data_IF_187007398496
#
_entry.id   IF_187007398496
#
_cell.length_a   1.000
_cell.length_b   1.000
_cell.length_c   1.000
_cell.angle_alpha   90.00
_cell.angle_beta   90.00
_cell.angle_gamma   90.00
#
_symmetry.space_group_name_H-M   'P 1'
#
loop_
_entity.id
_entity.type
_entity.pdbx_description
1 polymer ?
#
# COMPACT_ATOMS: atom_id res chain seq x y z
N UNK A 1 -3.96 0.95 18.57
CA UNK A 1 -4.71 0.83 19.61
C UNK A 1 -5.92 0.12 19.83
N UNK A 2 -5.87 -1.63 19.75
CA UNK A 2 -6.32 -2.55 20.00
C UNK A 2 -7.84 -2.34 19.68
N UNK A 3 -8.84 -1.55 19.01
CA UNK A 3 -9.78 -1.25 18.69
C UNK A 3 -10.27 -1.68 17.22
N UNK A 4 -11.44 -3.21 17.58
CA UNK A 4 -11.97 -3.24 16.65
C UNK A 4 -12.77 -2.40 15.84
N UNK A 5 -13.64 -1.90 16.87
CA UNK A 5 -14.32 -0.93 16.28
C UNK A 5 -13.83 0.43 15.33
N UNK A 6 -12.41 0.82 15.76
CA UNK A 6 -11.81 1.84 15.02
C UNK A 6 -11.13 1.49 13.70
N UNK A 7 -10.79 0.11 13.92
CA UNK A 7 -10.34 -0.62 12.67
C UNK A 7 -11.42 -0.69 11.54
N UNK A 8 -12.73 -1.06 11.75
CA UNK A 8 -13.93 -1.51 11.04
C UNK A 8 -14.16 0.22 10.44
N UNK A 9 -14.31 0.83 11.25
CA UNK A 9 -14.41 2.38 10.63
C UNK A 9 -13.41 2.58 9.48
N UNK A 10 -12.29 2.91 9.78
CA UNK A 10 -11.10 3.19 9.06
C UNK A 10 -11.58 2.24 7.82
N UNK A 11 -11.79 0.53 7.87
CA UNK A 11 -12.10 -0.08 6.27
C UNK A 11 -13.52 0.74 6.28
N UNK A 12 -14.46 0.65 6.43
CA UNK A 12 -15.49 1.43 5.74
C UNK A 12 -14.75 2.67 4.83
N UNK A 13 -14.06 3.59 5.55
CA UNK A 13 -13.63 4.84 4.66
C UNK A 13 -12.87 4.37 3.47
N UNK A 14 -11.94 3.33 4.05
CA UNK A 14 -11.36 2.66 2.80
C UNK A 14 -11.80 2.29 1.83
N UNK A 15 -12.69 2.00 1.99
CA UNK A 15 -13.97 1.01 1.12
C UNK A 15 -14.66 2.40 -0.18
N UNK A 16 -14.99 3.28 0.70
CA UNK A 16 -15.53 4.57 0.30
C UNK A 16 -14.56 5.61 -0.68
N UNK A 17 -12.92 5.07 0.21
CA UNK A 17 -12.08 5.73 -0.97
C UNK A 17 -11.77 4.98 -2.36
N UNK A 18 -12.03 3.66 -2.24
CA UNK A 18 -11.83 2.89 -3.34
C UNK A 18 -13.05 3.41 -4.25
N UNK A 19 -14.10 3.50 -3.72
CA UNK A 19 -15.44 3.29 -5.02
C UNK A 19 -14.79 5.03 -5.43
N UNK A 20 -15.04 6.12 -4.65
CA UNK A 20 -14.21 7.16 -5.09
C UNK A 20 -12.78 7.47 -6.40
N UNK A 21 -11.98 5.98 -6.20
CA UNK A 21 -10.99 5.65 -7.56
C UNK A 21 -11.50 4.94 -8.25
N UNK A 22 -12.97 4.51 -8.44
CA UNK A 22 -13.51 3.85 -9.65
C UNK A 22 -12.57 2.19 -9.31
N UNK A 23 -12.25 1.44 -8.03
CA UNK A 23 -11.64 0.44 -7.90
C UNK A 23 -12.69 0.03 -7.13
N UNK A 24 -13.33 -1.63 -7.29
CA UNK A 24 -13.51 -2.85 -6.58
C UNK A 24 -12.78 -3.45 -6.15
N UNK A 25 -11.46 -3.75 -6.00
CA UNK A 25 -10.75 -4.68 -5.18
C UNK A 25 -9.58 -3.71 -4.44
N UNK A 26 -9.40 -3.53 -2.98
CA UNK A 26 -8.94 -3.13 -2.38
C UNK A 26 -7.43 -4.03 -2.05
N UNK A 27 -5.82 -4.17 -2.35
CA UNK A 27 -5.21 -4.40 -2.26
C UNK A 27 -4.47 -4.45 -0.56
N UNK A 28 -5.42 -4.55 0.10
CA UNK A 28 -5.18 -4.68 2.21
C UNK A 28 -6.52 -5.86 2.16
N UNK A 29 -5.98 -5.93 4.08
CA UNK A 29 -4.83 -5.42 4.72
C UNK A 29 -3.79 -6.60 4.75
N UNK A 30 -2.64 -6.15 4.91
CA UNK A 30 -1.52 -6.78 5.25
C UNK A 30 -1.48 -7.73 6.55
N UNK A 31 -1.70 -8.82 6.34
CA UNK A 31 -1.06 -9.53 7.67
C UNK A 31 0.00 -10.43 8.00
N UNK A 32 0.76 -10.24 7.07
CA UNK A 32 1.64 -11.17 7.42
C UNK A 32 2.20 -10.79 8.88
N UNK A 33 3.08 -11.74 9.50
CA UNK A 33 3.58 -11.30 11.31
C UNK A 33 5.30 -10.83 11.20
N UNK A 34 4.95 -9.86 11.87
CA UNK A 34 6.36 -9.74 12.39
C UNK A 34 7.39 -10.51 13.33
N UNK A 35 7.87 -11.56 12.51
CA UNK A 35 8.82 -12.09 12.91
C UNK A 35 9.98 -12.04 13.41
N UNK A 36 10.38 -10.60 12.85
CA UNK A 36 11.71 -9.99 13.24
C UNK A 36 11.54 -8.46 12.80
N UNK A 37 12.97 -7.47 13.74
CA UNK A 37 12.26 -6.22 14.02
C UNK A 37 12.68 -5.41 12.49
N UNK A 38 13.60 -6.41 11.61
CA UNK A 38 14.25 -5.58 10.32
C UNK A 38 13.37 -5.87 9.37
N UNK A 39 11.97 -6.63 9.24
CA UNK A 39 11.22 -6.73 8.34
C UNK A 39 11.05 -5.73 7.29
N UNK A 40 11.25 -5.10 6.03
CA UNK A 40 11.20 -4.22 5.22
C UNK A 40 9.83 -3.56 5.17
N UNK A 41 8.47 -4.37 5.59
CA UNK A 41 7.71 -3.89 5.23
C UNK A 41 6.68 -4.30 6.43
N UNK A 42 7.18 -4.21 7.69
CA UNK A 42 6.82 -4.69 9.34
C UNK A 42 5.77 -3.19 9.18
N UNK A 43 5.94 -2.44 9.19
CA UNK A 43 5.24 -1.02 9.52
C UNK A 43 3.67 -1.01 8.63
N UNK A 44 3.77 -1.90 7.16
CA UNK A 44 2.42 -2.46 6.99
C UNK A 44 1.38 -3.40 7.48
N UNK A 45 2.25 -4.08 8.03
CA UNK A 45 1.37 -5.40 8.92
C UNK A 45 1.07 -4.75 10.15
N UNK A 46 -0.08 -5.38 10.69
CA UNK A 46 -0.89 -5.13 12.17
C UNK A 46 0.21 -5.54 13.95
N UNK A 47 0.36 -7.18 13.36
CA UNK A 47 1.41 -7.06 14.85
C UNK A 47 1.99 -8.56 14.59
N UNK A 48 2.97 -8.34 15.41
CA UNK A 48 3.64 -10.16 15.60
C UNK A 48 2.76 -10.93 16.07
N UNK A 49 1.79 -10.81 17.06
CA UNK A 49 0.51 -10.86 17.59
C UNK A 49 -0.33 -12.14 16.56
N UNK A 50 -0.63 -13.31 16.23
CA UNK A 50 -1.64 -13.55 15.55
C UNK A 50 -2.96 -13.62 15.23
N UNK A 51 -3.72 -12.98 16.90
CA UNK A 51 -5.08 -13.06 17.30
C UNK A 51 -5.35 -11.60 16.89
N UNK A 52 -4.48 -10.45 17.44
CA UNK A 52 -4.65 -9.61 17.36
C UNK A 52 -4.68 -8.93 15.80
N UNK A 53 -3.89 -9.43 15.14
CA UNK A 53 -3.65 -9.36 13.72
C UNK A 53 -5.31 -10.29 12.84
N UNK A 54 -5.43 -10.91 13.47
CA UNK A 54 -6.62 -11.78 12.84
C UNK A 54 -7.75 -11.32 13.07
N UNK A 55 -8.17 -10.40 14.72
CA UNK A 55 -9.14 -9.39 15.15
C UNK A 55 -9.09 -8.09 14.53
N UNK A 56 -8.57 -7.88 14.15
CA UNK A 56 -8.04 -6.57 13.52
C UNK A 56 -8.39 -6.02 11.98
N UNK A 57 -7.87 -7.47 11.34
CA UNK A 57 -8.02 -7.66 9.80
C UNK A 57 -9.68 -7.81 9.52
N UNK A 58 -10.39 -9.05 10.32
CA UNK A 58 -11.59 -9.02 9.96
C UNK A 58 -12.10 -8.08 9.82
N UNK A 59 -12.35 -7.01 11.21
CA UNK A 59 -13.09 -5.64 11.44
C UNK A 59 -12.60 -4.73 9.98
N UNK A 60 -11.34 -4.59 9.61
CA UNK A 60 -10.72 -3.93 8.13
C UNK A 60 -12.02 -4.54 7.28
N UNK A 61 -11.45 -5.69 7.52
CA UNK A 61 -12.62 -6.70 5.64
C UNK A 61 -13.70 -6.49 6.07
N UNK A 62 -14.34 -6.31 7.14
CA UNK A 62 -16.05 -6.04 7.08
C UNK A 62 -16.49 -4.88 6.67
N UNK A 63 -15.80 -3.34 7.02
CA UNK A 63 -15.64 -2.49 6.82
C UNK A 63 -15.45 -2.19 5.26
N UNK A 64 -14.30 -3.01 4.77
CA UNK A 64 -14.23 -2.32 3.38
C UNK A 64 -15.50 -2.87 2.53
N UNK A 65 -15.49 -4.20 2.57
CA UNK A 65 -16.71 -5.02 1.92
C UNK A 65 -18.02 -4.40 1.93
N UNK A 66 -18.37 -3.74 3.18
CA UNK A 66 -19.91 -2.77 3.38
C UNK A 66 -19.87 -1.81 2.45
N UNK A 67 -18.92 -1.42 1.60
CA UNK A 67 -19.24 -0.36 0.61
C UNK A 67 -18.93 -1.52 -0.61
N UNK A 68 -19.09 -2.34 -0.82
CA UNK A 68 -19.27 -3.58 -1.74
C UNK A 68 -18.10 -3.53 -2.64
N UNK A 69 -17.31 -2.88 -2.17
CA UNK A 69 -15.76 -3.52 -2.61
C UNK A 69 -15.22 -4.68 -1.85
N UNK A 70 -14.47 -5.47 -2.39
CA UNK A 70 -13.32 -6.42 -2.25
C UNK A 70 -12.17 -6.35 -1.84
N UNK A 71 -12.20 -6.79 -0.69
CA UNK A 71 -10.61 -6.75 0.04
C UNK A 71 -9.41 -8.02 -0.41
N UNK A 72 -8.16 -7.88 -0.39
CA UNK A 72 -7.31 -8.89 -0.59
C UNK A 72 -5.96 -8.75 0.24
N UNK A 73 -6.93 -9.96 0.91
CA UNK A 73 -5.98 -10.31 2.50
C UNK A 73 -4.58 -10.64 1.67
N UNK A 74 -3.46 -9.73 2.26
CA UNK A 74 -1.91 -10.78 1.92
C UNK A 74 -0.96 -10.09 2.50
N UNK A 75 -0.11 -11.18 2.74
CA UNK A 75 0.49 -12.22 1.57
C UNK A 75 0.49 -12.96 1.80
N UNK A 76 0.12 -14.26 1.01
CA UNK A 76 -1.00 -15.68 1.30
C UNK A 76 0.79 -16.46 1.14
N UNK A 77 1.13 -16.90 1.74
CA UNK A 77 1.60 -16.78 3.40
C UNK A 77 3.59 -16.90 3.31
N UNK A 78 3.89 -16.88 4.31
CA UNK A 78 5.02 -16.44 4.96
C UNK A 78 6.21 -15.79 4.06
N UNK A 79 5.47 -14.27 3.89
CA UNK A 79 6.31 -13.26 3.30
C UNK A 79 6.84 -12.15 4.53
N UNK A 80 7.89 -13.10 5.61
CA UNK A 80 8.45 -12.47 6.39
C UNK A 80 9.21 -11.24 6.53
N UNK A 81 9.54 -11.51 4.70
CA UNK A 81 11.24 -10.72 4.51
C UNK A 81 11.40 -10.45 3.47
N UNK A 82 11.96 -9.11 2.93
CA UNK A 82 11.94 -8.68 1.62
C UNK A 82 13.23 -9.20 0.94
N UNK A 83 14.27 -9.73 1.69
CA UNK A 83 15.53 -10.20 0.92
C UNK A 83 15.27 -11.19 0.14
N UNK A 84 15.47 -10.92 -0.98
CA UNK A 84 15.27 -12.28 -1.89
C UNK A 84 13.81 -13.08 -2.00
N UNK A 85 12.88 -11.71 -1.92
CA UNK A 85 11.35 -12.18 -1.23
C UNK A 85 10.80 -13.16 -2.48
N UNK A 86 11.28 -13.17 -3.84
CA UNK A 86 10.80 -14.13 -4.99
C UNK A 86 11.42 -15.36 -4.90
N UNK A 87 12.34 -15.38 -4.36
CA UNK A 87 13.62 -17.08 -4.37
C UNK A 87 13.71 -17.58 -2.73
N UNK A 88 13.49 -16.93 -1.94
CA UNK A 88 13.39 -16.99 -0.65
C UNK A 88 12.34 -18.76 -0.67
N UNK A 89 12.90 -19.42 0.17
CA UNK A 89 11.89 -20.71 0.21
C UNK A 89 11.88 -20.61 2.20
N UNK A 90 10.70 -19.62 2.85
CA UNK A 90 9.80 -20.21 4.04
C UNK A 90 9.68 -21.46 4.17
N UNK A 91 10.60 -22.14 5.15
CA UNK A 91 10.69 -23.26 5.84
C UNK A 91 9.73 -22.99 7.02
N UNK A 92 8.50 -23.21 7.29
CA UNK A 92 7.61 -23.41 8.74
C UNK A 92 7.06 -25.25 8.49
N UNK A 93 6.94 -25.61 9.69
CA UNK A 93 6.10 -26.24 10.18
C UNK A 93 4.77 -26.58 10.58
N UNK A 94 3.78 -27.14 10.44
CA UNK A 94 2.99 -27.00 9.88
C UNK A 94 1.39 -26.44 11.31
N UNK A 95 2.18 -26.59 12.94
CA UNK A 95 1.88 -26.29 13.90
C UNK A 95 2.07 -24.42 13.45
N UNK A 96 3.23 -24.21 13.15
CA UNK A 96 3.75 -22.73 13.06
C UNK A 96 2.68 -22.30 11.91
N UNK A 97 2.94 -22.68 11.20
CA UNK A 97 2.17 -22.21 9.91
C UNK A 97 0.56 -22.08 10.11
N UNK A 98 0.07 -23.15 11.33
CA UNK A 98 -1.46 -23.00 11.26
C UNK A 98 -1.82 -22.11 12.34
N UNK A 99 -1.08 -21.85 13.65
CA UNK A 99 -1.15 -21.30 14.61
C UNK A 99 -0.86 -19.67 14.75
N UNK A 100 0.21 -19.47 14.04
CA UNK A 100 0.72 -17.85 13.38
C UNK A 100 0.21 -17.90 12.11
N UNK A 101 0.73 -18.20 10.99
CA UNK A 101 1.34 -17.56 9.71
C UNK A 101 -0.38 -17.67 9.15
N UNK A 102 -1.12 -18.63 9.36
CA UNK A 102 -2.31 -18.73 9.00
C UNK A 102 -3.72 -18.09 9.58
N UNK A 103 -3.52 -18.16 10.38
CA UNK A 103 -4.46 -17.48 11.97
C UNK A 103 -5.14 -16.04 11.43
N UNK A 104 -4.44 -15.41 10.94
CA UNK A 104 -5.09 -13.72 10.37
C UNK A 104 -5.90 -14.08 9.33
N UNK A 105 -5.35 -14.79 8.31
CA UNK A 105 -5.98 -15.70 7.29
C UNK A 105 -6.89 -16.09 7.07
N UNK A 106 -6.94 -17.11 8.19
CA UNK A 106 -7.92 -17.88 8.56
C UNK A 106 -9.22 -17.05 9.10
N UNK A 107 -9.32 -16.06 10.01
CA UNK A 107 -10.43 -15.31 10.58
C UNK A 107 -10.71 -14.54 9.12
N UNK A 108 -9.92 -14.11 8.49
CA UNK A 108 -10.46 -12.85 7.69
C UNK A 108 -11.58 -13.70 7.12
N UNK A 109 -11.27 -14.96 6.22
CA UNK A 109 -12.24 -16.11 5.50
C UNK A 109 -13.19 -16.10 6.54
N UNK A 110 -13.00 -16.80 7.45
CA UNK A 110 -14.32 -17.29 8.02
C UNK A 110 -15.02 -16.45 8.87
N UNK A 111 -14.30 -15.45 9.81
CA UNK A 111 -15.26 -14.47 10.29
C UNK A 111 -15.71 -13.00 9.43
N UNK A 112 -14.94 -13.11 8.32
CA UNK A 112 -15.28 -11.70 7.87
C UNK A 112 -15.45 -11.59 6.63
N UNK A 113 -15.84 -13.07 5.94
CA UNK A 113 -16.49 -13.22 4.52
C UNK A 113 -15.11 -12.71 3.54
N UNK A 114 -13.98 -12.51 3.68
CA UNK A 114 -12.85 -11.97 3.34
C UNK A 114 -13.47 -12.41 1.55
N UNK A 115 -13.60 -11.85 0.41
CA UNK A 115 -13.33 -12.03 -1.03
C UNK A 115 -12.56 -12.53 -1.72
N UNK A 116 -11.33 -11.97 -1.60
CA UNK A 116 -10.28 -12.11 -2.17
C UNK A 116 -9.02 -12.20 -1.36
N UNK A 117 -8.18 -13.27 -1.69
CA UNK A 117 -6.52 -13.26 -0.92
C UNK A 117 -5.25 -12.95 -1.88
N UNK A 118 -4.20 -12.88 -1.61
CA UNK A 118 -3.47 -12.39 -2.30
C UNK A 118 -2.06 -13.46 -1.94
N UNK A 119 -1.48 -14.17 -3.31
CA UNK A 119 -0.35 -15.13 -2.85
C UNK A 119 0.84 -14.36 -2.61
N UNK A 120 2.23 -15.15 -1.73
CA UNK A 120 2.99 -14.09 -1.60
C UNK A 120 3.65 -14.28 -2.77
N UNK A 121 5.06 -13.62 -2.70
CA UNK A 121 6.38 -14.05 -3.62
C UNK A 121 7.39 -15.79 -3.10
N UNK A 122 7.25 -15.80 -2.23
CA UNK A 122 8.47 -16.23 -2.17
C UNK A 122 7.86 -17.98 -1.92
N UNK A 123 8.66 -18.95 -1.61
CA UNK A 123 8.63 -20.21 -1.41
C UNK A 123 8.19 -20.74 -0.30
N UNK A 124 6.64 -21.42 0.34
CA UNK A 124 6.79 -21.95 1.39
C UNK A 124 6.69 -23.57 1.17
N UNK A 125 7.71 -23.78 2.23
CA UNK A 125 7.63 -25.29 1.86
C UNK A 125 8.34 -26.25 0.58
N UNK A 126 8.89 -25.16 0.23
CA UNK A 126 9.32 -25.85 -1.75
C UNK A 126 8.32 -25.65 -2.88
N UNK A 127 7.43 -25.30 -2.53
CA UNK A 127 7.17 -24.85 -3.94
C UNK A 127 6.16 -22.94 -3.75
N UNK A 128 6.24 -22.18 -4.87
CA UNK A 128 5.73 -20.56 -4.94
C UNK A 128 4.50 -20.43 -4.25
N UNK A 129 4.06 -19.54 -2.91
CA UNK A 129 2.54 -19.75 -2.95
C UNK A 129 1.73 -19.55 -3.73
N UNK A 130 2.02 -18.81 -5.19
CA UNK A 130 1.24 -18.50 -6.21
C UNK A 130 0.39 -20.28 -6.61
N UNK A 131 1.12 -21.05 -6.80
CA UNK A 131 1.28 -22.55 -7.23
C UNK A 131 1.21 -23.51 -6.54
N UNK A 132 1.36 -23.05 -5.11
CA UNK A 132 1.17 -24.06 -3.81
C UNK A 132 -0.47 -25.04 -3.65
N UNK A 133 -0.47 -26.24 -4.22
CA UNK A 133 -1.55 -26.87 -3.88
C UNK A 133 -1.87 -27.16 -2.74
N UNK A 134 -1.27 -27.30 -1.71
CA UNK A 134 -1.48 -27.16 -0.02
C UNK A 134 -2.06 -25.86 0.58
N UNK A 135 -1.51 -24.46 -0.07
CA UNK A 135 -1.94 -23.30 0.28
C UNK A 135 -3.01 -23.08 -0.44
N UNK A 136 -3.19 -22.81 -1.91
CA UNK A 136 -4.23 -22.29 -1.88
C UNK A 136 -5.55 -23.48 -2.58
N UNK A 137 -5.18 -24.78 -2.65
CA UNK A 137 -6.37 -25.56 -2.71
C UNK A 137 -6.91 -26.31 -1.28
N UNK A 138 -6.07 -27.19 -0.70
CA UNK A 138 -6.34 -27.80 0.48
C UNK A 138 -6.67 -26.68 1.68
N UNK A 139 -5.44 -26.29 1.74
CA UNK A 139 -6.30 -25.04 3.05
C UNK A 139 -7.28 -23.80 2.99
N UNK A 140 -7.23 -23.33 2.14
CA UNK A 140 -7.79 -22.43 1.77
C UNK A 140 -9.13 -22.54 0.95
N UNK A 141 -9.35 -23.64 0.08
CA UNK A 141 -10.26 -23.54 -0.41
C UNK A 141 -11.38 -24.90 0.40
N UNK A 142 -10.67 -26.10 0.26
CA UNK A 142 -10.98 -27.35 0.78
C UNK A 142 -10.99 -27.14 2.44
N UNK A 143 -10.70 -26.91 2.84
CA UNK A 143 -10.86 -26.72 4.62
C UNK A 143 -11.69 -25.38 5.09
N UNK A 144 -11.01 -24.46 4.48
CA UNK A 144 -11.86 -23.62 4.98
C UNK A 144 -12.95 -22.75 4.09
N UNK A 145 -13.30 -23.85 3.08
CA UNK A 145 -14.45 -23.32 2.04
C UNK A 145 -14.48 -21.66 1.36
N UNK A 146 -12.98 -21.06 0.82
CA UNK A 146 -13.17 -19.85 0.54
C UNK A 146 -14.04 -20.11 -1.10
N UNK A 147 -14.65 -19.11 -1.31
CA UNK A 147 -15.35 -18.99 -2.26
C UNK A 147 -15.14 -17.73 -3.09
N UNK A 148 -13.87 -16.71 -2.68
CA UNK A 148 -13.44 -15.60 -3.34
C UNK A 148 -12.37 -16.18 -4.60
N UNK A 149 -11.60 -14.98 -4.94
CA UNK A 149 -10.43 -15.03 -5.70
C UNK A 149 -9.15 -14.94 -4.96
N UNK A 150 -8.43 -15.67 -5.80
CA UNK A 150 -7.10 -15.49 -5.68
C UNK A 150 -6.45 -15.21 -6.74
N UNK A 151 -5.40 -13.63 -6.09
CA UNK A 151 -4.40 -13.25 -7.23
C UNK A 151 -3.26 -13.61 -6.92
N UNK A 152 -2.03 -13.20 -7.69
CA UNK A 152 -0.86 -13.53 -7.78
C UNK A 152 -0.27 -12.21 -7.20
N UNK A 153 0.63 -11.46 -6.31
CA UNK A 153 1.47 -10.51 -6.08
C UNK A 153 1.81 -10.11 -7.39
N UNK A 154 2.96 -9.13 -7.61
CA UNK A 154 3.22 -8.93 -8.71
C UNK A 154 4.17 -9.11 -9.32
N UNK A 155 3.84 -10.79 -10.55
CA UNK A 155 5.10 -10.93 -10.93
C UNK A 155 4.87 -12.01 -10.33
N UNK A 156 4.39 -12.35 -9.07
CA UNK A 156 4.51 -13.35 -8.36
C UNK A 156 4.21 -14.85 -8.57
N UNK A 157 4.05 -14.79 -9.76
CA UNK A 157 3.23 -16.31 -10.52
C UNK A 157 4.06 -16.98 -11.67
N UNK A 158 4.59 -17.79 -11.63
CA UNK A 158 5.65 -18.41 -12.75
C UNK A 158 5.18 -19.80 -13.14
N UNK A 159 4.18 -20.48 -12.95
CA UNK A 159 3.86 -21.54 -13.65
C UNK A 159 2.46 -21.98 -14.17
N UNK A 160 2.29 -21.56 -15.13
CA UNK A 160 1.46 -21.99 -15.83
C UNK A 160 0.25 -23.01 -15.35
N UNK A 161 0.80 -24.10 -15.22
CA UNK A 161 -0.14 -25.93 -15.25
C UNK A 161 -0.24 -25.57 -13.64
N UNK A 162 0.75 -25.43 -12.70
CA UNK A 162 0.81 -25.46 -11.33
C UNK A 162 -0.04 -24.56 -10.90
N UNK A 163 -0.21 -22.81 -11.06
CA UNK A 163 -0.86 -22.42 -10.65
C UNK A 163 -2.77 -22.08 -10.44
N UNK A 164 -3.17 -22.81 -11.47
CA UNK A 164 -4.59 -23.25 -12.16
C UNK A 164 -4.96 -23.93 -11.39
N UNK A 165 -4.12 -24.92 -11.47
CA UNK A 165 -4.52 -26.67 -10.56
C UNK A 165 -4.44 -26.14 -8.78
N UNK A 166 -3.86 -25.12 -8.21
CA UNK A 166 -3.42 -24.77 -6.97
C UNK A 166 -4.33 -23.66 -7.02
N UNK A 167 -5.23 -23.49 -7.73
CA UNK A 167 -6.59 -22.42 -7.69
C UNK A 167 -5.97 -20.93 -7.82
N UNK A 168 -4.70 -20.63 -8.04
CA UNK A 168 -5.02 -19.33 -8.19
C UNK A 168 -6.31 -18.72 -9.82
N UNK A 169 -6.38 -17.86 -9.16
CA UNK A 169 -7.74 -17.50 -10.85
C UNK A 169 -6.82 -15.79 -11.49
N UNK A 170 -6.46 -15.43 -10.95
CA UNK A 170 -5.69 -13.96 -11.39
C UNK A 170 -4.17 -14.14 -11.63
N UNK A 171 -3.25 -14.22 -12.48
CA UNK A 171 -1.99 -13.57 -12.38
C UNK A 171 -2.01 -12.01 -12.61
N UNK A 172 -0.98 -11.48 -11.85
CA UNK A 172 -0.93 -10.16 -11.75
C UNK A 172 0.78 -9.57 -11.72
N UNK A 173 0.88 -8.30 -13.12
CA UNK A 173 0.18 -7.55 -13.61
C UNK A 173 -0.10 -7.91 -14.87
N UNK A 174 -1.08 -7.24 -15.78
CA UNK A 174 -1.46 -7.79 -17.27
C UNK A 174 -0.80 -6.82 -17.59
N UNK A 175 -1.01 -7.06 -19.16
CA UNK A 175 -1.31 -7.67 -19.77
C UNK A 175 -1.04 -9.25 -20.51
N UNK A 176 0.01 -9.16 -20.57
CA UNK A 176 1.00 -10.32 -20.54
C UNK A 176 1.23 -11.21 -19.64
N UNK A 177 0.79 -12.86 -18.97
CA UNK A 177 1.28 -13.40 -17.81
C UNK A 177 1.51 -14.85 -18.03
N UNK A 178 1.49 -15.50 -16.90
CA UNK A 178 1.68 -16.82 -17.05
C UNK A 178 0.19 -17.60 -17.63
N UNK A 179 -0.83 -17.16 -18.08
CA UNK A 179 -2.29 -17.34 -18.31
C UNK A 179 -2.18 -16.47 -19.96
N UNK A 180 -3.56 -16.74 -20.89
CA UNK A 180 -3.67 -16.30 -22.06
C UNK A 180 -3.29 -17.76 -22.63
N UNK A 181 -2.37 -17.31 -23.79
CA UNK A 181 -2.20 -18.46 -24.88
C UNK A 181 -1.24 -19.58 -24.13
N UNK A 182 -0.32 -19.22 -22.95
CA UNK A 182 -0.22 -20.31 -22.37
C UNK A 182 -0.88 -21.59 -21.42
N UNK A 183 -2.33 -20.79 -20.93
CA UNK A 183 -3.01 -21.50 -20.47
C UNK A 183 -3.98 -22.51 -21.66
N UNK A 184 -4.25 -21.31 -22.70
CA UNK A 184 -5.09 -22.11 -23.73
C UNK A 184 -4.03 -23.44 -24.16
N UNK A 185 -2.50 -23.56 -24.29
CA UNK A 185 -1.85 -24.25 -24.89
C UNK A 185 -2.10 -25.61 -23.76
N UNK A 186 -1.96 -25.27 -22.58
CA UNK A 186 -1.88 -25.88 -21.50
C UNK A 186 -3.61 -27.43 -21.48
N UNK A 187 -4.35 -26.21 -22.05
CA UNK A 187 -5.52 -27.08 -21.95
C UNK A 187 -5.89 -27.45 -23.51
N UNK A 188 -4.98 -27.75 -24.10
CA UNK A 188 -5.31 -28.36 -25.70
C UNK A 188 -4.52 -29.12 -25.32
N UNK A 189 -3.12 -29.41 -25.22
CA UNK A 189 -2.22 -30.33 -24.70
C UNK A 189 -2.74 -31.60 -23.23
N UNK A 190 -3.93 -31.28 -22.80
CA UNK A 190 -4.06 -32.13 -21.42
C UNK A 190 -3.85 -31.67 -20.30
N UNK A 191 -2.92 -30.69 -20.11
CA UNK A 191 -2.41 -30.52 -19.19
C UNK A 191 -2.93 -30.12 -17.90
N UNK A 192 -3.98 -29.32 -18.81
CA UNK A 192 -5.14 -28.22 -17.57
C UNK A 192 -6.20 -28.88 -18.09
N UNK A 193 -7.53 -29.12 -17.02
CA UNK A 193 -8.69 -29.50 -17.42
C UNK A 193 -9.34 -28.45 -17.76
N UNK A 194 -10.26 -27.88 -18.65
CA UNK A 194 -11.26 -27.32 -19.01
C UNK A 194 -12.57 -26.86 -17.78
N UNK A 195 -12.43 -27.94 -16.63
CA UNK A 195 -13.18 -27.32 -15.70
C UNK A 195 -12.63 -26.74 -14.74
N UNK A 196 -10.69 -26.91 -14.86
CA UNK A 196 -10.39 -26.61 -13.83
C UNK A 196 -10.27 -24.87 -14.33
N UNK A 197 -10.52 -24.77 -15.66
CA UNK A 197 -10.91 -22.92 -16.39
C UNK A 197 -11.62 -22.22 -15.86
N UNK A 198 -12.88 -23.28 -16.01
CA UNK A 198 -14.39 -22.40 -15.83
C UNK A 198 -14.95 -22.46 -14.12
N UNK A 199 -14.11 -23.19 -13.06
CA UNK A 199 -13.82 -22.71 -11.55
C UNK A 199 -13.65 -21.43 -11.84
N UNK A 200 -12.16 -21.07 -12.00
CA UNK A 200 -11.63 -19.48 -12.30
C UNK A 200 -12.77 -18.63 -12.66
N UNK A 201 -13.27 -18.77 -13.71
CA UNK A 201 -13.96 -18.02 -14.38
C UNK A 201 -15.43 -17.57 -13.50
N UNK A 202 -16.24 -18.45 -12.17
CA UNK A 202 -16.86 -18.59 -12.09
C UNK A 202 -16.89 -17.86 -10.61
N UNK A 203 -15.78 -17.98 -10.29
CA UNK A 203 -15.09 -17.00 -8.66
C UNK A 203 -15.25 -15.33 -9.45
N UNK A 204 -14.97 -15.49 -10.93
CA UNK A 204 -14.66 -14.05 -11.35
C UNK A 204 -15.64 -13.61 -11.88
N UNK A 205 -16.49 -14.14 -11.99
CA UNK A 205 -18.03 -13.77 -11.76
C UNK A 205 -18.86 -13.51 -10.95
N UNK A 206 -18.70 -14.07 -9.67
CA UNK A 206 -19.27 -14.05 -8.10
C UNK A 206 -18.72 -12.69 -7.97
N UNK A 207 -17.40 -12.16 -8.16
CA UNK A 207 -16.74 -11.18 -7.70
C UNK A 207 -17.57 -10.19 -8.09
N UNK A 208 -17.82 -9.96 -9.56
CA UNK A 208 -18.55 -9.11 -10.13
C UNK A 208 -19.87 -8.69 -9.77
N UNK A 209 -20.44 -9.64 -9.76
CA UNK A 209 -21.96 -9.74 -8.70
C UNK A 209 -21.87 -8.89 -7.44
N UNK A 210 -20.63 -9.77 -6.36
CA UNK A 210 -20.14 -9.24 -5.19
C UNK A 210 -20.00 -7.54 -5.05
N UNK A 211 -19.25 -7.28 -6.16
CA UNK A 211 -18.75 -5.77 -6.13
C UNK A 211 -19.71 -4.63 -7.16
N UNK A 212 -20.49 -5.46 -7.62
CA UNK A 212 -21.77 -4.82 -8.46
C UNK A 212 -20.82 -3.87 -10.00
N UNK A 213 -19.70 -4.72 -10.07
CA UNK A 213 -18.92 -4.08 -11.13
C UNK A 213 -19.58 -3.80 -12.57
N UNK A 214 -20.86 -4.03 -12.92
CA UNK A 214 -21.61 -3.97 -13.85
C UNK A 214 -22.78 -2.25 -13.43
N UNK A 215 -23.04 -1.87 -12.30
CA UNK A 215 -23.58 -0.72 -12.07
C UNK A 215 -22.58 0.17 -11.67
N UNK A 216 -21.38 -0.43 -11.34
CA UNK A 216 -19.95 0.56 -10.70
C UNK A 216 -18.57 0.90 -12.14
N UNK A 217 -18.77 1.29 -12.99
CA UNK A 217 -17.43 0.74 -14.13
C UNK A 217 -16.65 1.18 -13.90
N UNK A 218 -15.26 0.34 -14.07
CA UNK A 218 -13.76 0.67 -13.64
C UNK A 218 -13.43 1.82 -14.67
N UNK A 219 -14.27 1.92 -15.23
CA UNK A 219 -13.96 3.23 -16.40
C UNK A 219 -14.30 4.50 -15.62
N UNK A 220 -14.91 4.35 -14.65
CA UNK A 220 -15.79 6.06 -14.26
C UNK A 220 -14.63 7.20 -13.57
N UNK A 221 -14.80 8.48 -13.49
CA UNK A 221 -13.66 9.06 -13.76
C UNK A 221 -13.45 9.17 -12.30
N UNK A 222 -12.39 9.14 -12.09
CA UNK A 222 -11.81 9.14 -9.95
C UNK A 222 -12.31 10.61 -9.72
N UNK A 223 -12.92 10.07 -8.44
CA UNK A 223 -12.84 12.10 -7.39
C UNK A 223 -12.23 11.83 -6.36
N UNK A 224 -11.91 13.06 -5.91
CA UNK A 224 -11.17 13.13 -4.52
C UNK A 224 -11.96 14.02 -3.63
N UNK A 225 -11.99 13.79 -2.76
CA UNK A 225 -12.88 14.23 -1.34
C UNK A 225 -12.36 14.30 -0.47
N UNK A 226 -12.73 15.99 -0.14
CA UNK A 226 -11.68 16.70 1.58
C UNK A 226 -12.80 16.96 2.20
N UNK A 227 -13.51 15.65 2.66
CA UNK A 227 -14.32 15.23 4.25
C UNK A 227 -13.46 15.89 5.68
N UNK A 228 -14.54 17.14 6.30
CA UNK A 228 -13.66 17.32 7.12
C UNK A 228 -13.85 16.46 8.63
N UNK A 229 -14.99 15.41 8.19
CA UNK A 229 -15.28 14.39 9.19
C UNK A 229 -14.64 13.15 8.84
N UNK A 230 -14.01 12.76 7.65
CA UNK A 230 -12.55 11.58 7.80
C UNK A 230 -11.54 12.31 7.84
N UNK A 231 -10.86 13.25 7.83
CA UNK A 231 -10.24 13.52 8.32
C UNK A 231 -10.25 13.71 10.13
N UNK A 232 -11.04 14.11 11.00
CA UNK A 232 -11.26 14.05 12.19
C UNK A 232 -11.02 12.41 12.51
N UNK A 233 -11.97 10.99 11.70
CA UNK A 233 -11.90 10.13 11.53
C UNK A 233 -9.93 9.65 11.98
N UNK A 234 -9.56 9.94 10.75
CA UNK A 234 -7.73 9.79 10.81
C UNK A 234 -7.25 10.59 11.54
N UNK A 235 -7.56 11.42 12.51
CA UNK A 235 -6.36 12.33 13.21
C UNK A 235 -7.12 11.72 14.61
N UNK A 236 -8.56 10.87 14.70
CA UNK A 236 -8.21 10.27 16.08
C UNK A 236 -7.55 8.52 15.87
N UNK A 237 -7.87 8.20 14.75
CA UNK A 237 -6.76 6.96 14.62
C UNK A 237 -5.57 6.91 14.76
N UNK A 238 -4.83 8.15 14.01
CA UNK A 238 -3.35 8.33 14.57
C UNK A 238 -3.39 8.59 16.01
N UNK A 239 -3.79 9.21 16.36
CA UNK A 239 -3.80 9.40 17.93
C UNK A 239 -4.18 8.21 19.10
N UNK A 240 -4.94 7.37 18.68
CA UNK A 240 -5.06 6.08 19.09
C UNK A 240 -3.81 5.03 18.72
N UNK A 241 -3.45 5.49 18.10
CA UNK A 241 -2.40 4.52 17.68
C UNK A 241 -1.19 5.19 17.96
N UNK A 242 -0.56 5.91 18.28
CA UNK A 242 0.04 5.91 19.52
C UNK A 242 0.17 5.81 20.74
N UNK A 243 1.40 5.01 21.28
CA UNK A 243 1.80 4.63 22.26
C UNK A 243 2.74 5.51 23.38
N UNK A 244 2.57 5.66 24.54
CA UNK A 244 3.26 6.77 25.37
C UNK A 244 4.17 5.16 26.64
N UNK A 245 5.66 5.48 25.98
CA UNK A 245 6.21 4.16 26.22
C UNK A 245 6.70 4.79 27.54
N UNK A 246 7.37 5.84 27.69
CA UNK A 246 7.69 6.63 28.87
C UNK A 246 7.23 8.15 29.41
N UNK A 247 6.53 7.94 30.27
CA UNK A 247 6.28 9.30 31.23
C UNK A 247 7.17 9.38 32.52
N UNK A 248 7.98 10.39 33.05
CA UNK A 248 8.55 10.51 33.96
C UNK A 248 8.40 11.49 34.85
N UNK A 249 8.15 12.65 35.76
CA UNK A 249 8.40 13.12 36.76
C UNK A 249 6.79 14.45 35.92
N UNK A 250 6.48 13.64 35.66
CA UNK A 250 4.85 14.35 34.46
C UNK A 250 5.18 15.47 33.56
N UNK A 251 6.18 14.63 32.76
CA UNK A 251 6.85 15.44 31.77
C UNK A 251 5.24 15.89 30.89
N UNK A 252 4.31 15.14 30.46
CA UNK A 252 3.23 14.99 30.11
C UNK A 252 2.18 14.94 30.75
N UNK A 253 1.00 15.39 30.49
CA UNK A 253 0.46 16.18 29.37
C UNK A 253 1.55 17.70 29.12
N UNK A 254 2.30 18.07 28.00
CA UNK A 254 2.02 19.67 27.76
C UNK A 254 1.10 20.79 27.88
N UNK A 255 0.65 21.52 29.06
CA UNK A 255 -0.65 22.24 28.93
C UNK A 255 -0.07 23.40 28.00
N UNK A 256 -0.68 24.20 27.25
CA UNK A 256 -0.98 25.55 27.02
C UNK A 256 -0.36 26.31 27.87
N UNK A 257 0.23 27.11 27.80
CA UNK A 257 0.75 28.02 28.92
C UNK A 257 1.41 27.78 30.28
N UNK A 258 1.94 27.01 29.94
CA UNK A 258 2.55 25.80 31.03
C UNK A 258 3.76 26.31 30.65
N UNK A 259 4.48 26.30 29.85
CA UNK A 259 5.65 27.12 29.37
C UNK A 259 5.88 28.00 28.38
N UNK A 260 6.31 29.25 28.40
CA UNK A 260 6.69 30.18 27.72
C UNK A 260 7.45 30.00 25.97
N UNK A 261 8.44 29.17 25.97
CA UNK A 261 9.29 28.38 24.95
C UNK A 261 8.91 26.80 24.58
N UNK A 262 9.05 26.64 23.65
CA UNK A 262 9.04 24.80 23.26
C UNK A 262 9.98 25.06 22.22
N UNK A 263 11.38 24.41 22.39
CA UNK A 263 12.17 23.77 21.23
C UNK A 263 11.81 22.66 21.21
N UNK A 264 11.36 22.73 19.52
CA UNK A 264 11.09 21.17 18.95
C UNK A 264 12.92 21.09 17.65
N UNK A 265 12.93 19.80 18.16
CA UNK A 265 13.99 19.52 17.28
C UNK A 265 14.14 18.07 16.88
N UNK A 266 14.62 17.59 15.92
CA UNK A 266 14.99 16.59 14.84
C UNK A 266 14.25 16.87 13.53
N UNK A 267 14.86 15.98 12.38
CA UNK A 267 14.09 16.10 11.11
C UNK A 267 13.01 15.43 10.88
N UNK A 268 12.54 14.75 11.72
CA UNK A 268 10.85 14.45 11.09
C UNK A 268 9.72 15.39 11.38
N UNK A 269 10.31 16.35 12.37
CA UNK A 269 9.29 17.51 13.31
C UNK A 269 8.49 18.13 11.86
N UNK A 270 9.74 19.14 10.86
CA UNK A 270 8.99 19.56 9.90
C UNK A 270 8.60 18.76 8.62
N UNK A 271 9.55 17.39 8.68
CA UNK A 271 9.56 16.44 7.43
C UNK A 271 8.67 15.35 7.88
N UNK A 272 7.58 15.09 8.56
CA UNK A 272 6.96 14.32 9.35
C UNK A 272 6.20 12.80 8.59
N UNK A 273 7.30 11.49 8.96
CA UNK A 273 7.14 10.20 8.29
C UNK A 273 5.57 9.97 8.36
N UNK A 274 4.54 10.15 7.58
CA UNK A 274 3.22 9.63 7.96
C UNK A 274 2.75 8.43 7.23
N UNK A 275 4.30 7.68 6.45
CA UNK A 275 3.77 6.10 5.85
C UNK A 275 4.82 6.05 5.45
N UNK A 276 5.43 4.41 5.61
CA UNK A 276 6.22 3.81 4.84
C UNK A 276 6.31 3.81 3.53
N UNK A 277 6.90 3.11 2.95
CA UNK A 277 7.49 3.18 1.38
C UNK A 277 6.69 2.18 0.43
N UNK A 278 6.97 1.95 -0.97
CA UNK A 278 5.86 0.64 -1.40
C UNK A 278 5.10 1.14 -1.95
N UNK A 279 4.42 -0.17 -2.36
CA UNK A 279 3.29 0.25 -2.45
C UNK A 279 1.95 0.31 -1.44
N UNK A 280 2.31 0.59 -0.19
CA UNK A 280 1.69 1.18 0.48
C UNK A 280 1.52 2.27 0.14
N UNK A 281 2.36 3.31 -0.28
CA UNK A 281 2.64 4.76 -0.24
C UNK A 281 1.39 5.52 -1.10
N UNK A 282 1.12 6.39 -0.67
CA UNK A 282 -0.21 7.15 -1.90
C UNK A 282 0.19 8.77 -1.23
N UNK A 283 -0.41 9.03 -2.73
CA UNK A 283 -0.51 10.87 -2.52
C UNK A 283 -1.54 11.09 -1.56
N UNK A 284 -1.14 11.68 -0.62
CA UNK A 284 -1.78 12.89 0.61
C UNK A 284 -2.87 13.71 0.03
N UNK A 285 -4.19 14.17 0.03
CA UNK A 285 -4.91 15.40 -0.19
C UNK A 285 -4.00 16.58 0.51
N UNK A 286 -3.88 16.38 1.70
CA UNK A 286 -3.09 17.37 2.35
C UNK A 286 -2.61 16.76 4.24
N UNK A 287 -1.00 16.83 4.24
CA UNK A 287 -0.86 16.63 5.70
C UNK A 287 0.05 17.78 6.56
N UNK A 288 -0.19 17.11 7.64
CA UNK A 288 0.07 18.31 8.75
C UNK A 288 1.27 17.80 9.37
N UNK A 289 2.45 18.19 9.30
CA UNK A 289 3.67 17.95 10.34
C UNK A 289 3.50 17.79 11.55
N UNK A 290 4.44 17.28 12.30
CA UNK A 290 4.46 17.79 14.08
C UNK A 290 4.68 19.11 14.10
N UNK A 291 5.57 19.90 13.87
CA UNK A 291 6.30 21.09 14.02
C UNK A 291 4.79 21.78 13.50
N UNK A 292 4.10 21.69 12.61
CA UNK A 292 3.12 22.44 12.21
C UNK A 292 1.70 22.16 13.14
N UNK A 293 1.44 21.08 13.68
CA UNK A 293 0.59 20.64 14.66
C UNK A 293 1.17 21.43 16.42
N UNK A 294 1.96 21.20 16.25
CA UNK A 294 2.55 21.78 17.74
C UNK A 294 2.52 23.26 17.45
N UNK A 295 2.78 24.29 16.14
CA UNK A 295 2.56 25.58 16.02
C UNK A 295 1.06 26.05 16.45
N UNK A 296 0.49 25.30 15.97
CA UNK A 296 -1.19 25.37 15.48
C UNK A 296 -1.81 25.57 16.96
N UNK A 297 -1.17 24.13 18.09
CA UNK A 297 -1.58 23.85 19.35
C UNK A 297 -1.12 24.82 20.16
N UNK A 298 0.08 25.56 20.58
CA UNK A 298 0.79 26.35 21.42
C UNK A 298 1.19 28.02 20.99
N UNK A 299 0.86 28.18 19.39
CA UNK A 299 1.12 29.41 18.88
C UNK A 299 2.39 29.66 18.47
N UNK A 300 2.66 30.38 17.52
CA UNK A 300 4.37 30.58 16.68
C UNK A 300 5.07 31.11 17.37
N UNK A 301 4.45 32.32 18.58
CA UNK A 301 5.31 32.52 19.61
C UNK A 301 5.84 31.81 20.24
N UNK A 302 5.69 30.82 20.73
CA UNK A 302 6.34 29.66 21.85
C UNK A 302 6.81 28.76 20.82
N UNK A 303 6.98 28.52 19.57
CA UNK A 303 7.95 27.27 18.99
C UNK A 303 8.92 27.90 18.50
N UNK A 304 10.04 27.30 18.52
CA UNK A 304 11.71 27.16 18.34
C UNK A 304 11.92 26.23 18.10
N UNK A 305 12.13 25.94 16.39
CA UNK A 305 12.53 24.67 15.57
C UNK A 305 13.77 24.94 15.22
N UNK A 306 14.45 23.77 15.42
CA UNK A 306 16.06 23.04 15.00
C UNK A 306 16.23 21.79 14.43
N UNK A 307 16.35 21.33 12.88
CA UNK A 307 16.69 20.04 12.05
C UNK A 307 17.44 19.04 13.42
N UNK A 308 18.71 20.01 13.75
CA UNK A 308 19.75 19.40 14.43
C UNK A 308 20.87 18.40 13.64
N UNK A 309 20.26 17.12 13.14
CA UNK A 309 21.01 16.26 12.33
C UNK A 309 20.11 16.10 11.01
N UNK A 310 21.07 15.26 10.17
CA UNK A 310 20.21 14.97 8.53
C UNK A 310 20.08 12.93 8.90
N UNK A 311 19.18 12.52 8.49
CA UNK A 311 18.71 11.19 8.47
C UNK A 311 18.64 10.51 7.29
N UNK A 312 18.42 11.43 6.20
CA UNK A 312 18.09 11.24 4.62
C UNK A 312 19.01 9.63 4.46
N UNK A 313 18.36 8.70 3.64
CA UNK A 313 18.88 7.68 2.95
C UNK A 313 19.18 7.56 1.96
N UNK A 314 18.87 8.59 1.18
CA UNK A 314 19.56 9.41 0.28
C UNK A 314 19.90 11.08 -0.25
N UNK A 315 20.33 11.13 -1.13
CA UNK A 315 20.27 12.73 -1.15
C UNK A 315 18.83 13.38 -0.85
N UNK A 316 19.31 14.74 0.01
CA UNK A 316 18.08 15.22 0.44
C UNK A 316 17.07 15.64 -0.09
N UNK A 317 15.85 15.50 0.00
CA UNK A 317 14.68 16.27 -1.00
C UNK A 317 15.04 17.78 -0.43
N UNK A 318 15.28 18.46 -1.91
CA UNK A 318 15.31 19.97 -1.90
C UNK A 318 14.19 20.61 -1.73
N UNK A 319 14.22 21.35 -0.21
CA UNK A 319 12.60 22.55 0.32
C UNK A 319 12.37 23.30 -0.84
N UNK A 320 11.28 23.49 -0.86
CA UNK A 320 10.48 24.06 -1.93
C UNK A 320 10.23 25.19 -2.04
N UNK A 321 10.69 26.04 -1.06
CA UNK A 321 11.07 27.12 -0.85
C UNK A 321 12.39 27.61 -1.79
N UNK A 322 13.08 26.77 -1.76
CA UNK A 322 14.30 26.85 -2.91
C UNK A 322 14.45 26.30 -4.42
N UNK A 323 13.24 26.24 -5.10
CA UNK A 323 13.36 25.80 -6.48
C UNK A 323 12.35 26.49 -6.93
N UNK A 324 12.77 27.38 -8.18
CA UNK A 324 11.73 27.87 -8.96
C UNK A 324 12.14 27.59 -10.43
N UNK A 325 10.74 27.77 -10.88
CA UNK A 325 10.37 27.26 -12.32
C UNK A 325 10.88 28.37 -13.38
N UNK A 326 11.68 28.20 -14.61
CA UNK A 326 12.24 29.49 -15.25
C UNK A 326 11.30 30.68 -15.61
N UNK A 327 9.97 30.64 -15.06
CA UNK A 327 9.15 31.63 -15.45
C UNK A 327 8.88 32.15 -13.56
N UNK A 328 9.60 31.38 -12.62
CA UNK A 328 9.63 32.37 -10.97
C UNK A 328 8.73 31.70 -10.34
N UNK A 329 7.33 30.59 -10.54
CA UNK A 329 6.98 30.01 -10.04
C UNK A 329 7.62 28.96 -8.58
N UNK A 330 6.90 28.58 -7.58
CA UNK A 330 7.71 27.55 -6.46
C UNK A 330 7.20 26.23 -7.41
N UNK A 331 8.45 25.73 -7.65
CA UNK A 331 8.76 24.15 -7.64
C UNK A 331 9.39 23.83 -8.99
N UNK A 332 9.52 22.65 -9.67
CA UNK A 332 10.31 22.68 -10.95
C UNK A 332 9.58 22.22 -11.97
N UNK A 333 9.80 23.17 -13.14
CA UNK A 333 9.12 22.44 -14.78
C UNK A 333 9.64 20.93 -14.94
N UNK A 334 8.13 20.23 -15.41
CA UNK A 334 7.93 18.91 -15.64
C UNK A 334 7.86 18.56 -17.21
N UNK A 335 8.35 18.44 -18.19
CA UNK A 335 7.86 18.55 -19.23
C UNK A 335 7.85 16.94 -20.30
N UNK A 336 7.10 16.68 -20.26
CA UNK A 336 6.75 15.20 -20.76
C UNK A 336 7.29 14.93 -22.56
N UNK A 337 7.99 14.03 -23.31
CA UNK A 337 7.54 14.32 -24.59
C UNK A 337 7.16 12.41 -24.74
N UNK A 338 6.88 12.16 -26.20
CA UNK A 338 7.01 11.14 -26.40
C UNK A 338 8.35 10.89 -26.83
N UNK A 339 8.83 9.58 -26.80
CA UNK A 339 10.22 9.23 -26.56
C UNK A 339 11.01 9.36 -26.85
N UNK A 340 12.15 10.10 -27.73
CA UNK A 340 13.27 10.89 -27.70
C UNK A 340 13.22 12.27 -27.96
N UNK A 341 11.55 12.66 -28.20
CA UNK A 341 11.23 14.09 -28.95
C UNK A 341 11.55 15.55 -28.35
N UNK A 342 12.41 15.23 -27.74
CA UNK A 342 13.00 16.03 -26.88
C UNK A 342 13.51 17.47 -27.70
N UNK A 343 12.70 18.63 -27.11
CA UNK A 343 13.15 19.59 -28.07
C UNK A 343 11.74 19.94 -29.07
N UNK A 344 10.77 19.25 -29.39
CA UNK A 344 10.14 19.62 -29.69
C UNK A 344 8.88 20.60 -28.71
N UNK A 345 7.55 20.11 -29.56
CA UNK A 345 5.95 20.66 -28.37
C UNK A 345 6.29 19.45 -27.23
N UNK A 346 6.25 19.53 -25.68
CA UNK A 346 5.75 18.48 -24.85
C UNK A 346 4.32 18.17 -24.80
N UNK A 347 4.22 16.63 -25.02
CA UNK A 347 2.27 16.42 -24.61
C UNK A 347 2.15 16.44 -23.49
N UNK A 348 3.02 16.99 -22.31
CA UNK A 348 2.11 17.56 -20.98
C UNK A 348 3.40 18.37 -20.22
N UNK A 349 3.16 19.77 -19.71
CA UNK A 349 4.24 20.04 -19.15
C UNK A 349 3.52 20.14 -17.40
N UNK A 350 4.06 20.05 -16.15
CA UNK A 350 3.61 19.72 -14.99
C UNK A 350 4.31 21.11 -13.95
N UNK A 351 3.83 21.00 -12.85
CA UNK A 351 4.89 21.74 -12.10
C UNK A 351 4.48 21.31 -10.63
N UNK A 352 6.03 20.91 -10.15
CA UNK A 352 6.14 19.91 -8.98
C UNK A 352 7.07 20.28 -8.23
N UNK A 353 6.53 20.64 -6.70
CA UNK A 353 7.64 20.85 -5.80
C UNK A 353 8.40 19.23 -5.10
N UNK A 354 7.91 18.65 -5.92
CA UNK A 354 8.51 17.25 -5.61
C UNK A 354 9.78 16.59 -5.98
N UNK A 355 11.03 16.77 -5.70
CA UNK A 355 12.59 16.21 -6.03
C UNK A 355 12.61 14.54 -6.42
N UNK A 356 11.68 13.78 -6.65
CA UNK A 356 11.66 12.41 -6.07
C UNK A 356 10.33 12.00 -7.02
N UNK A 357 10.88 11.99 -8.56
CA UNK A 357 9.74 11.54 -9.17
C UNK A 357 9.52 10.11 -9.60
N UNK A 358 8.64 9.46 -9.23
CA UNK A 358 8.42 8.16 -9.16
C UNK A 358 6.73 7.73 -10.48
N UNK A 359 7.85 7.05 -11.38
CA UNK A 359 6.51 6.03 -12.28
C UNK A 359 7.01 4.67 -12.36
N UNK A 360 5.86 4.09 -12.18
CA UNK A 360 5.78 2.76 -11.93
C UNK A 360 3.91 2.27 -12.55
N UNK A 361 4.38 2.15 -13.91
CA UNK A 361 3.27 0.88 -14.62
C UNK A 361 2.32 2.77 -15.38
N UNK A 362 2.51 3.71 -14.96
CA UNK A 362 1.69 4.83 -14.62
C UNK A 362 2.45 6.24 -15.04
N UNK A 363 2.22 6.93 -16.14
CA UNK A 363 1.87 8.37 -16.51
C UNK A 363 1.21 9.58 -16.66
N UNK A 364 0.77 10.73 -16.18
CA UNK A 364 0.02 11.73 -16.39
C UNK A 364 -0.78 11.39 -17.43
N UNK A 365 -1.62 12.03 -17.71
CA UNK A 365 -2.98 12.00 -18.47
C UNK A 365 -2.37 12.83 -19.81
N UNK A 366 -2.44 11.26 -21.47
CA UNK A 366 -2.15 12.30 -22.63
C UNK A 366 -0.65 11.63 -22.36
N UNK A 367 0.45 10.80 -21.58
CA UNK A 367 1.65 10.23 -22.30
C UNK A 367 1.51 9.30 -22.09
N UNK A 368 2.74 8.46 -23.25
CA UNK A 368 2.75 6.74 -22.98
C UNK A 368 3.18 6.52 -21.75
N UNK A 369 2.52 5.77 -20.53
CA UNK A 369 3.21 5.39 -19.74
C UNK A 369 4.50 4.25 -20.06
N UNK A 370 4.59 3.49 -21.01
CA UNK A 370 5.96 3.00 -21.69
C UNK A 370 6.91 3.37 -22.60
N UNK A 371 6.45 4.67 -22.92
CA UNK A 371 7.43 5.16 -23.31
C UNK A 371 7.30 6.60 -23.53
N UNK A 372 8.14 7.39 -23.01
CA UNK A 372 8.27 8.93 -22.70
C UNK A 372 9.63 8.82 -21.83
N UNK A 373 9.82 10.34 -22.72
CA UNK A 373 11.41 11.31 -22.17
C UNK A 373 10.39 12.59 -20.75
N UNK A 374 11.29 12.37 -19.69
CA UNK A 374 10.85 13.53 -18.85
C UNK A 374 12.12 14.33 -18.79
N UNK A 375 11.69 16.00 -19.00
CA UNK A 375 12.87 17.01 -18.87
C UNK A 375 12.46 17.33 -17.70
N UNK A 376 13.47 17.70 -16.76
CA UNK A 376 12.88 18.57 -15.34
C UNK A 376 13.92 19.61 -15.28
N UNK A 377 13.18 21.35 -14.97
CA UNK A 377 13.97 22.69 -15.35
C UNK A 377 13.38 23.21 -14.38
N UNK A 378 13.99 24.04 -13.90
CA UNK A 378 14.24 25.19 -12.79
C UNK A 378 15.75 25.50 -12.48
N UNK A 379 15.36 26.32 -11.22
CA UNK A 379 16.55 26.76 -10.51
C UNK A 379 16.66 26.34 -9.04
N UNK A 380 17.76 26.12 -8.58
CA UNK A 380 17.97 26.41 -7.03
C UNK A 380 18.33 27.80 -7.11
N UNK A 381 17.44 28.08 -5.72
CA UNK A 381 17.67 29.59 -5.15
C UNK A 381 18.30 29.11 -4.03
N UNK A 382 19.39 29.28 -3.30
CA UNK A 382 19.88 28.91 -2.01
C UNK A 382 19.65 29.99 -1.06
N UNK A 383 19.20 29.59 -0.25
CA UNK A 383 18.72 30.71 1.21
C UNK A 383 20.09 31.01 2.08
N UNK A 384 20.75 30.16 1.92
CA UNK A 384 22.47 30.62 3.04
C UNK A 384 23.66 30.32 2.27
N UNK A 385 24.44 31.13 2.44
CA UNK A 385 25.98 30.83 1.57
C UNK A 385 26.37 29.74 2.39
N UNK A 386 27.07 28.87 1.09
CA UNK A 386 27.66 27.67 1.35
C UNK A 386 28.21 26.70 0.44
N UNK A 387 28.80 25.43 0.87
CA UNK A 387 28.88 24.23 -0.11
C UNK A 387 27.05 23.66 0.26
N UNK A 388 26.67 23.09 -1.23
CA UNK A 388 25.41 22.83 -1.48
C UNK A 388 25.53 21.25 -1.81
N UNK A 389 25.38 20.49 -1.37
CA UNK A 389 24.98 19.15 -1.90
C UNK A 389 23.37 19.19 -2.80
N UNK A 390 23.30 18.89 -3.56
CA UNK A 390 21.76 19.41 -4.40
C UNK A 390 21.58 17.95 -5.51
#
# INVERSE_FOLDING_TARGET
>A
SWDQSLAQELGVLLGREARRKSAHIVLAPTVNLHRTPIGGRTFECLSEDPELSAQLAAAIVRGVQSNAVAVTVKHFAGNDTEVERMTVDAQIDDTTLREFYLRPFEATVLDAGAWGVMSSYNKLNGAHAANNVELLRHILRDDWGFDGFVVSDWFGAHDTAGSIEAGLDVPMPGPATIYGRHLLAAVREGRVSEVRVNERVETLLRLIERTRADEFPASSVEQTVDDPNERALVRRAAAAGAVLVRNENSALPLEVGSVQTIAVLGPNARVTRTQGGGSSSLQTIESVSLLDGLTERYGADAIRYRRGVSIDKLAPIIDDDTLRTPDGQVGWRVEYYDRDEVGGAPRRVDITRQTALTYFGAAPPGVDPFDFTVVVTGDFVPQIDGVHDV
#
